data_IF_680309049848
#
_entry.id   IF_680309049848
#
_cell.length_a   1.000
_cell.length_b   1.000
_cell.length_c   1.000
_cell.angle_alpha   90.00
_cell.angle_beta   90.00
_cell.angle_gamma   90.00
#
_symmetry.space_group_name_H-M   'P 1'
#
loop_
_entity.id
_entity.type
_entity.pdbx_description
1 polymer ?
#
# COMPACT_ATOMS: atom_id res chain seq x y z
N UNK A 1 17.63 24.35 18.29
CA UNK A 1 17.44 22.57 18.74
C UNK A 1 17.49 22.32 17.65
N UNK A 2 18.66 21.07 17.29
CA UNK A 2 19.00 20.16 16.22
C UNK A 2 18.24 19.63 16.14
N UNK A 3 17.09 19.50 15.11
CA UNK A 3 15.68 18.10 14.83
C UNK A 3 16.42 16.87 15.39
N UNK A 4 15.27 16.33 16.00
CA UNK A 4 15.30 14.75 16.05
C UNK A 4 15.76 14.36 14.99
N UNK A 5 16.65 13.59 15.01
CA UNK A 5 17.06 12.26 13.91
C UNK A 5 16.31 10.94 14.04
N UNK A 6 15.07 10.63 13.96
CA UNK A 6 14.60 9.45 14.23
C UNK A 6 15.22 8.01 13.55
N UNK A 7 15.47 7.19 14.36
CA UNK A 7 15.56 5.37 13.49
C UNK A 7 15.03 5.57 12.44
N UNK A 8 13.69 5.79 12.08
CA UNK A 8 13.10 5.59 10.69
C UNK A 8 11.90 6.28 11.00
N UNK A 9 11.57 6.72 9.38
CA UNK A 9 10.38 7.42 9.16
C UNK A 9 10.11 6.71 7.83
N UNK A 10 8.83 6.21 7.87
CA UNK A 10 7.98 5.46 6.52
C UNK A 10 8.27 6.16 5.89
N UNK A 11 8.56 6.02 4.22
CA UNK A 11 8.55 7.05 2.97
C UNK A 11 6.83 6.33 3.00
N UNK A 12 6.31 7.56 2.77
CA UNK A 12 5.10 7.64 2.42
C UNK A 12 4.75 8.96 1.40
N UNK A 13 4.38 8.74 0.20
CA UNK A 13 4.23 9.93 -0.27
C UNK A 13 2.49 10.98 -0.70
N UNK A 14 2.39 11.19 -1.75
CA UNK A 14 1.08 11.60 -1.98
C UNK A 14 0.19 9.93 -2.79
N UNK A 15 0.76 9.65 -3.41
CA UNK A 15 1.00 8.23 -4.58
C UNK A 15 -0.26 7.48 -3.11
N UNK A 16 0.57 6.70 -2.15
CA UNK A 16 0.13 5.79 -0.91
C UNK A 16 -1.53 6.75 -0.52
N UNK A 17 -1.17 7.91 -0.24
CA UNK A 17 -2.34 8.75 0.12
C UNK A 17 -3.48 8.69 -0.72
N UNK A 18 -3.15 9.09 -1.72
CA UNK A 18 -4.41 9.03 -2.69
C UNK A 18 -4.92 7.68 -2.94
N UNK A 19 -4.31 6.33 -3.37
CA UNK A 19 -4.46 5.30 -3.07
C UNK A 19 -5.40 4.68 -1.86
N UNK A 20 -5.09 5.17 -0.93
CA UNK A 20 -6.02 4.82 0.49
C UNK A 20 -7.53 5.51 0.28
N UNK A 21 -7.60 6.83 0.08
CA UNK A 21 -8.71 7.68 -0.47
C UNK A 21 -9.62 7.46 -1.49
N UNK A 22 -8.85 6.40 -2.32
CA UNK A 22 -9.31 5.90 -3.53
C UNK A 22 -10.62 4.50 -2.26
N UNK A 23 -9.67 3.80 -1.83
CA UNK A 23 -10.55 2.84 -1.19
C UNK A 23 -11.51 3.00 -0.27
N UNK A 24 -11.21 4.46 0.49
CA UNK A 24 -12.36 5.11 1.18
C UNK A 24 -13.43 5.28 0.48
N UNK A 25 -13.21 5.88 -0.94
CA UNK A 25 -14.35 6.51 -1.40
C UNK A 25 -15.22 5.36 -2.21
N UNK A 26 -14.35 3.78 -2.28
CA UNK A 26 -14.98 3.27 -3.03
C UNK A 26 -16.56 2.22 -2.23
N UNK A 27 -16.42 2.57 -0.86
CA UNK A 27 -16.76 1.95 0.43
C UNK A 27 -16.70 0.39 0.59
N UNK A 28 -15.57 -0.29 0.31
CA UNK A 28 -14.70 -1.55 0.69
C UNK A 28 -13.08 -1.52 1.40
N UNK A 29 -13.51 -1.12 2.47
CA UNK A 29 -12.74 -1.26 3.74
C UNK A 29 -11.15 -2.55 3.69
N UNK A 30 -12.38 -3.57 3.52
CA UNK A 30 -11.62 -4.89 4.19
C UNK A 30 -11.38 -5.78 2.62
N UNK A 31 -10.61 -7.06 3.26
CA UNK A 31 -10.31 -7.73 1.98
C UNK A 31 -11.05 -7.97 0.59
N UNK A 32 -10.70 -7.48 -0.41
CA UNK A 32 -11.76 -7.02 -1.43
C UNK A 32 -10.87 -7.00 -2.81
N UNK A 33 -11.39 -6.17 -3.67
CA UNK A 33 -10.41 -6.18 -5.29
C UNK A 33 -8.59 -5.42 -5.28
N UNK A 34 -8.86 -4.70 -4.37
CA UNK A 34 -7.43 -3.97 -3.84
C UNK A 34 -6.75 -5.23 -4.08
N UNK A 35 -7.18 -5.49 -2.70
CA UNK A 35 -5.75 -7.05 -2.05
C UNK A 35 -6.14 -7.90 -2.96
N UNK A 36 -6.87 -8.26 -4.33
CA UNK A 36 -6.61 -8.62 -4.97
C UNK A 36 -5.57 -8.94 -6.27
N UNK A 37 -5.79 -7.40 -6.42
CA UNK A 37 -4.77 -6.66 -7.50
C UNK A 37 -3.29 -6.79 -6.52
N UNK A 38 -3.45 -6.15 -5.74
CA UNK A 38 -1.99 -6.57 -4.79
C UNK A 38 -1.44 -8.30 -5.47
N UNK A 39 -2.27 -9.03 -5.03
CA UNK A 39 -1.86 -10.08 -4.96
C UNK A 39 -1.12 -10.88 -6.06
N UNK A 40 -1.91 -10.63 -7.14
CA UNK A 40 -1.66 -10.61 -8.68
C UNK A 40 -0.34 -10.14 -8.72
N UNK A 41 -0.58 -8.61 -8.72
CA UNK A 41 0.96 -7.91 -8.74
C UNK A 41 2.01 -8.60 -7.97
N UNK A 42 2.05 -9.01 -7.25
CA UNK A 42 2.97 -9.69 -6.02
C UNK A 42 3.47 -11.22 -6.79
N UNK A 43 2.53 -11.51 -6.66
CA UNK A 43 2.56 -12.91 -7.89
C UNK A 43 3.34 -12.93 -8.88
N UNK A 44 2.97 -11.79 -9.82
CA UNK A 44 3.87 -12.21 -10.52
C UNK A 44 5.13 -11.13 -10.81
N UNK A 45 5.81 -10.44 -9.97
CA UNK A 45 6.79 -9.77 -9.28
C UNK A 45 7.95 -11.01 -8.74
N UNK A 46 7.73 -11.56 -7.88
CA UNK A 46 8.55 -12.68 -7.03
C UNK A 46 8.34 -14.21 -8.31
N UNK A 47 7.39 -14.52 -8.71
CA UNK A 47 7.24 -15.36 -9.85
C UNK A 47 6.68 -16.58 -9.09
N UNK A 48 5.80 -16.27 -7.94
CA UNK A 48 5.04 -17.29 -7.25
C UNK A 48 3.42 -17.54 -8.21
N UNK A 49 2.87 -18.67 -7.92
CA UNK A 49 1.60 -19.27 -8.79
C UNK A 49 0.78 -18.62 -7.46
N UNK A 50 1.00 -18.40 -6.08
CA UNK A 50 -0.04 -17.61 -5.31
C UNK A 50 1.00 -16.29 -4.89
N UNK A 51 0.28 -15.29 -4.29
CA UNK A 51 1.00 -14.51 -3.19
C UNK A 51 -0.20 -15.32 -2.09
#
# INVERSE_FOLDING_TARGET
MKDFLPFHRSDVGEEEVAEVVEVLRSGWLTTGPKVREFEREFAAMVGAQHA
#
